data_IF_149028586166
#
_entry.id   IF_149028586166
#
_cell.length_a   1.000
_cell.length_b   1.000
_cell.length_c   1.000
_cell.angle_alpha   90.00
_cell.angle_beta   90.00
_cell.angle_gamma   90.00
#
_symmetry.space_group_name_H-M   'P 1'
#
loop_
_entity.id
_entity.type
_entity.pdbx_description
1 polymer ?
#
# COMPACT_ATOMS: atom_id res chain seq x y z
N UNK A 1 -11.37 -19.36 -5.90
CA UNK A 1 -10.82 -18.49 -5.38
C UNK A 1 -11.20 -17.14 -5.33
N UNK A 2 -11.28 -17.28 -3.96
CA UNK A 2 -11.46 -15.63 -3.55
C UNK A 2 -10.49 -14.25 -3.83
N UNK A 3 -11.20 -13.67 -4.77
CA UNK A 3 -10.74 -12.65 -5.26
C UNK A 3 -10.20 -11.17 -4.06
N UNK A 4 -8.92 -10.81 -3.60
CA UNK A 4 -9.27 -9.97 -2.32
C UNK A 4 -9.74 -8.61 -2.58
N UNK A 5 -9.95 -7.65 -1.61
CA UNK A 5 -10.10 -6.62 -1.24
C UNK A 5 -9.94 -5.71 -2.14
N UNK A 6 -10.48 -4.81 -3.78
CA UNK A 6 -10.06 -4.18 -4.30
C UNK A 6 -10.01 -2.83 -3.40
N UNK A 7 -8.78 -2.24 -3.51
CA UNK A 7 -8.51 -1.03 -3.01
C UNK A 7 -8.13 0.32 -3.79
N UNK A 8 -9.53 1.08 -3.00
CA UNK A 8 -10.21 2.22 -3.91
C UNK A 8 -9.58 3.85 -3.76
N UNK A 9 -8.79 4.03 -2.54
CA UNK A 9 -8.36 5.17 -1.93
C UNK A 9 -7.13 5.07 -1.54
N UNK A 10 -6.69 6.47 -1.33
CA UNK A 10 -5.08 6.89 -0.63
C UNK A 10 -5.21 6.07 1.15
N UNK A 11 -6.33 6.04 1.66
CA UNK A 11 -6.35 5.53 2.78
C UNK A 11 -6.36 3.92 2.96
N UNK A 12 -6.81 3.61 2.31
CA UNK A 12 -6.50 1.86 1.50
C UNK A 12 -5.06 1.62 1.79
N UNK A 13 -4.01 2.26 0.09
CA UNK A 13 -2.54 1.87 0.10
C UNK A 13 -2.18 2.21 1.78
N UNK A 14 -2.66 3.28 2.70
CA UNK A 14 -2.12 3.73 3.48
C UNK A 14 -1.57 2.52 4.71
N UNK A 15 -2.73 1.80 4.79
CA UNK A 15 -3.21 1.07 5.44
C UNK A 15 -2.44 -0.69 4.96
N UNK A 16 -2.49 -0.65 4.05
CA UNK A 16 -1.71 -2.02 3.57
C UNK A 16 0.21 -1.53 3.49
N UNK A 17 0.31 -0.05 3.28
CA UNK A 17 1.92 0.11 3.25
C UNK A 17 2.27 0.18 4.90
N UNK A 18 1.25 0.57 6.50
CA UNK A 18 1.63 0.55 7.73
C UNK A 18 1.66 -0.80 7.75
N UNK A 19 1.21 -1.62 7.34
CA UNK A 19 0.84 -3.42 7.72
C UNK A 19 2.00 -3.97 6.96
N UNK A 20 2.43 -3.67 6.25
CA UNK A 20 4.13 -4.06 5.35
C UNK A 20 5.12 -3.45 6.29
N UNK A 21 5.32 -2.18 6.70
CA UNK A 21 5.88 -1.32 7.62
C UNK A 21 6.33 -2.75 9.16
N UNK A 22 5.05 -2.18 9.50
CA UNK A 22 5.28 -2.97 10.78
C UNK A 22 5.27 -4.59 11.04
N UNK A 23 5.78 -5.46 9.55
CA UNK A 23 6.42 -6.30 9.42
C UNK A 23 8.09 -6.94 8.70
N UNK A 24 8.57 -6.08 8.15
CA UNK A 24 9.55 -6.23 7.38
C UNK A 24 9.71 -4.84 7.48
N UNK A 25 11.35 -4.57 8.53
CA UNK A 25 12.72 -3.21 8.20
C UNK A 25 12.39 -2.80 6.85
N UNK A 26 12.96 -3.67 5.89
CA UNK A 26 13.04 -2.68 4.59
C UNK A 26 11.85 -2.06 3.92
N UNK A 27 10.68 -2.44 4.51
CA UNK A 27 9.79 -1.91 3.88
C UNK A 27 9.39 -0.57 4.63
N UNK A 28 9.60 -0.45 6.04
CA UNK A 28 9.90 0.72 6.73
C UNK A 28 10.54 1.91 6.79
N UNK A 29 11.87 1.36 6.14
CA UNK A 29 12.99 2.07 6.18
C UNK A 29 12.71 2.47 4.28
N UNK A 30 11.95 1.88 3.42
CA UNK A 30 11.52 2.13 2.09
C UNK A 30 10.16 3.71 2.43
N UNK A 31 9.51 3.03 2.87
CA UNK A 31 8.13 3.70 3.44
C UNK A 31 8.79 5.36 4.23
N UNK A 32 9.80 5.33 4.67
CA UNK A 32 10.36 6.62 5.39
C UNK A 32 11.07 7.92 4.48
N UNK A 33 12.15 6.43 3.33
CA UNK A 33 12.68 7.13 2.38
C UNK A 33 12.04 8.12 1.12
N UNK A 34 10.59 7.10 1.14
CA UNK A 34 9.73 7.80 -0.12
C UNK A 34 8.37 8.66 0.25
N UNK A 35 8.10 8.27 1.14
CA UNK A 35 6.84 9.65 1.61
C UNK A 35 5.51 8.52 1.89
N UNK A 36 4.67 8.57 1.79
CA UNK A 36 3.03 8.20 1.42
C UNK A 36 3.40 7.53 -0.16
N UNK A 37 2.90 6.18 -0.10
CA UNK A 37 2.42 5.77 -1.65
C UNK A 37 1.17 6.20 -2.58
N UNK A 38 1.20 6.41 -3.72
CA UNK A 38 -0.07 7.20 -4.20
C UNK A 38 -0.74 5.73 -5.05
N UNK A 39 -2.01 5.97 -4.58
CA UNK A 39 -3.01 5.23 -5.10
C UNK A 39 -2.77 4.89 -6.65
N UNK A 40 -2.85 3.67 -7.54
CA UNK A 40 -2.42 3.59 -9.12
C UNK A 40 -3.92 2.86 -9.48
N UNK A 41 -4.57 2.96 -8.51
CA UNK A 41 -6.03 2.45 -9.21
C UNK A 41 -5.92 3.33 -11.09
N UNK A 42 -6.22 2.20 -12.10
CA UNK A 42 -6.44 3.07 -13.10
C UNK A 42 -7.73 2.23 -14.07
N UNK A 43 -8.48 2.68 -14.71
CA UNK A 43 -9.62 2.01 -15.38
C UNK A 43 -9.40 0.94 -16.03
N UNK A 44 -8.10 0.74 -16.85
CA UNK A 44 -7.63 -0.26 -17.65
C UNK A 44 -6.86 -1.17 -17.37
N UNK A 45 -6.35 -0.79 -15.93
CA UNK A 45 -5.59 -2.12 -15.12
C UNK A 45 -4.08 -2.09 -15.58
#
# INVERSE_FOLDING_TARGET
MTTGRIITCDADVAEGAAWLAARSMQFAAALEAIGPLPLRLRNDG
#
